data_IF_450231847296
#
_entry.id   IF_450231847296
#
_cell.length_a   1.000
_cell.length_b   1.000
_cell.length_c   1.000
_cell.angle_alpha   90.00
_cell.angle_beta   90.00
_cell.angle_gamma   90.00
#
_symmetry.space_group_name_H-M   'P 1'
#
loop_
_entity.id
_entity.type
_entity.pdbx_description
1 polymer ?
#
# COMPACT_ATOMS: atom_id res chain seq x y z
N UNK A 1 7.73 16.75 1.40
CA UNK A 1 6.82 15.90 2.74
C UNK A 1 7.06 16.87 3.71
N UNK A 2 5.86 16.47 4.36
CA UNK A 2 6.13 16.55 6.02
C UNK A 2 5.81 15.04 6.95
N UNK A 3 6.68 14.46 7.19
CA UNK A 3 6.20 12.60 8.08
C UNK A 3 5.32 13.14 8.96
N UNK A 4 5.49 14.05 9.87
CA UNK A 4 4.82 13.99 10.66
C UNK A 4 2.71 14.45 10.34
N UNK A 5 2.95 15.09 9.12
CA UNK A 5 1.70 15.78 8.81
C UNK A 5 0.82 14.33 8.43
N UNK A 6 1.80 13.04 7.96
CA UNK A 6 0.97 12.15 7.76
C UNK A 6 0.53 11.34 8.53
N UNK A 7 0.30 11.47 9.89
CA UNK A 7 -0.51 11.46 11.06
C UNK A 7 -2.14 11.18 10.57
N UNK A 8 -2.32 12.81 9.96
CA UNK A 8 -3.71 12.99 9.30
C UNK A 8 -4.46 12.20 8.47
N UNK A 9 -3.46 10.97 8.13
CA UNK A 9 -3.84 10.41 7.10
C UNK A 9 -5.02 9.68 7.07
N UNK A 10 -6.23 9.08 6.85
CA UNK A 10 -7.31 7.42 7.50
C UNK A 10 -6.08 6.08 7.22
N UNK A 11 -5.42 5.96 8.49
CA UNK A 11 -5.32 4.24 8.17
C UNK A 11 -5.12 4.04 9.85
N UNK A 12 -4.27 2.98 9.55
CA UNK A 12 -4.08 1.84 11.32
C UNK A 12 -2.71 1.72 11.54
N UNK A 13 -2.30 2.56 10.95
CA UNK A 13 -0.43 2.44 11.17
C UNK A 13 -0.15 3.66 12.17
N UNK A 14 0.33 3.40 13.17
CA UNK A 14 0.80 4.64 14.32
C UNK A 14 1.94 4.97 13.10
N UNK A 15 2.19 6.21 13.90
CA UNK A 15 2.93 7.07 13.37
C UNK A 15 5.02 6.19 13.47
N UNK A 16 4.88 5.56 14.62
CA UNK A 16 6.44 5.35 14.89
C UNK A 16 6.63 4.50 14.26
N UNK A 17 5.72 3.38 13.87
CA UNK A 17 5.44 2.18 12.66
C UNK A 17 5.97 2.63 11.16
N UNK A 18 5.20 4.17 11.00
CA UNK A 18 5.40 4.83 9.81
C UNK A 18 6.84 4.86 9.64
N UNK A 19 7.40 5.70 10.50
CA UNK A 19 8.62 6.16 10.77
C UNK A 19 9.41 5.24 10.62
N UNK A 20 9.93 4.33 11.58
CA UNK A 20 10.52 2.94 10.82
C UNK A 20 10.50 2.50 9.58
N UNK A 21 8.72 2.21 9.16
CA UNK A 21 9.07 2.11 7.82
C UNK A 21 9.47 2.84 6.49
N UNK A 22 9.65 4.00 7.05
CA UNK A 22 10.26 4.55 6.05
C UNK A 22 11.68 4.80 5.78
N UNK A 23 12.47 4.46 7.31
CA UNK A 23 13.83 4.29 7.02
C UNK A 23 14.15 2.85 6.51
N UNK A 24 13.68 2.06 6.67
CA UNK A 24 13.50 0.73 5.67
C UNK A 24 13.31 0.97 4.19
N UNK A 25 12.57 1.89 4.12
CA UNK A 25 11.93 2.50 2.31
C UNK A 25 13.81 3.04 1.99
N UNK A 26 14.12 3.77 2.97
CA UNK A 26 15.22 4.34 2.54
C UNK A 26 16.64 3.16 2.28
N UNK A 27 16.68 2.71 2.75
CA UNK A 27 17.75 1.58 3.04
C UNK A 27 17.88 0.65 1.73
N UNK A 28 16.33 0.02 2.01
CA UNK A 28 16.34 -1.08 0.66
C UNK A 28 16.20 -0.48 -0.57
N UNK A 29 15.36 0.73 -0.91
CA UNK A 29 15.41 1.16 -2.28
C UNK A 29 16.05 1.61 -2.77
N UNK A 30 17.56 1.52 -2.11
CA UNK A 30 19.07 1.52 -2.43
C UNK A 30 19.48 0.10 -3.59
N UNK A 31 18.27 -0.92 -3.44
CA UNK A 31 18.55 -2.18 -4.28
C UNK A 31 17.72 -2.16 -4.74
N UNK A 32 16.60 -1.01 -5.41
CA UNK A 32 15.63 -1.32 -6.33
C UNK A 32 14.14 -0.98 -5.69
N UNK A 33 13.43 -0.39 -6.67
CA UNK A 33 11.77 -0.47 -6.31
C UNK A 33 11.38 -1.55 -5.22
N UNK A 34 10.22 -0.29 -4.51
CA UNK A 34 9.61 -1.07 -3.00
C UNK A 34 8.10 -1.49 -3.82
N UNK A 35 7.53 -2.41 -3.28
CA UNK A 35 6.29 -2.92 -3.49
C UNK A 35 5.42 -2.91 -2.46
N UNK A 36 4.60 -2.76 -2.41
CA UNK A 36 3.44 -2.50 -1.01
C UNK A 36 2.10 -3.52 -1.32
N UNK A 37 1.89 -4.81 -0.49
CA UNK A 37 0.84 -5.06 -0.94
C UNK A 37 -0.16 -4.79 0.24
N UNK A 38 -1.49 -4.17 -0.31
CA UNK A 38 -2.56 -3.36 0.65
C UNK A 38 -2.42 -2.46 1.04
N UNK A 39 -2.65 -1.45 0.54
CA UNK A 39 -2.69 -0.14 0.24
C UNK A 39 -3.74 0.64 1.10
N UNK A 40 -4.90 0.57 1.08
CA UNK A 40 -5.92 0.79 1.63
C UNK A 40 -6.11 2.66 1.24
N UNK A 41 -5.92 3.50 2.30
CA UNK A 41 -6.05 5.00 1.74
C UNK A 41 -4.81 5.83 1.51
N UNK A 42 -3.75 4.71 1.88
CA UNK A 42 -2.22 5.48 1.07
C UNK A 42 -1.32 5.74 2.33
N UNK A 43 -1.46 5.38 3.55
CA UNK A 43 -0.83 5.63 4.84
C UNK A 43 0.08 5.29 4.64
N UNK A 44 0.49 3.78 4.78
CA UNK A 44 1.80 3.34 4.56
C UNK A 44 2.60 3.68 3.28
N UNK A 45 1.73 3.80 2.53
CA UNK A 45 2.43 3.87 0.98
C UNK A 45 2.87 5.55 0.86
N UNK A 46 2.29 6.38 1.67
CA UNK A 46 3.49 7.64 1.82
C UNK A 46 4.38 7.70 2.44
N UNK A 47 4.66 6.72 3.75
CA UNK A 47 5.93 6.53 4.69
C UNK A 47 6.55 5.78 3.55
N UNK A 48 6.31 4.98 2.96
CA UNK A 48 7.28 4.63 1.62
C UNK A 48 7.84 5.01 1.07
N UNK A 49 6.53 5.79 0.68
CA UNK A 49 7.30 6.90 -0.58
C UNK A 49 8.27 8.14 -0.41
N UNK A 50 8.42 8.58 1.08
CA UNK A 50 8.96 9.04 1.69
C UNK A 50 10.49 8.98 1.79
N UNK A 51 10.78 7.42 2.16
CA UNK A 51 11.98 7.08 2.38
C UNK A 51 12.62 6.29 0.69
N UNK A 52 11.56 5.85 -0.01
CA UNK A 52 12.45 5.37 -1.57
C UNK A 52 12.77 6.85 -2.39
N UNK A 53 12.09 8.03 -2.08
CA UNK A 53 12.11 9.42 -3.10
C UNK A 53 13.78 9.21 -2.38
N UNK A 54 14.26 9.36 -1.20
CA UNK A 54 15.73 9.56 -1.09
C UNK A 54 17.03 8.90 -1.62
N UNK A 55 16.52 7.58 -2.85
CA UNK A 55 16.91 7.04 -3.55
C UNK A 55 16.25 7.54 -4.95
N UNK A 56 15.55 8.02 -5.17
CA UNK A 56 14.69 8.41 -6.72
C UNK A 56 14.27 7.26 -7.63
N UNK A 57 13.48 5.81 -6.16
CA UNK A 57 12.87 5.20 -6.08
C UNK A 57 11.56 5.07 -6.32
N UNK A 58 11.06 3.93 -7.13
CA UNK A 58 9.64 3.96 -7.24
C UNK A 58 9.01 3.17 -6.29
N UNK A 59 7.55 3.31 -5.64
CA UNK A 59 6.82 2.41 -4.57
C UNK A 59 5.78 1.94 -5.72
N UNK A 60 5.40 0.81 -5.66
CA UNK A 60 4.26 -0.06 -6.74
C UNK A 60 3.46 -0.28 -5.45
N UNK A 61 2.33 0.27 -5.58
CA UNK A 61 1.40 0.18 -4.37
C UNK A 61 -0.10 -1.14 -5.26
N UNK A 62 -0.36 -2.31 -4.80
CA UNK A 62 -1.01 -3.46 -5.17
C UNK A 62 -1.86 -3.83 -4.18
N UNK A 63 -3.43 -3.14 -4.95
CA UNK A 63 -4.50 -3.26 -3.48
C UNK A 63 -5.31 -3.38 -4.88
N UNK A 64 -6.71 -3.75 -4.56
CA UNK A 64 -8.05 -4.10 -5.45
C UNK A 64 -8.59 -2.72 -5.05
N UNK A 65 -8.77 -2.01 -4.14
CA UNK A 65 -9.26 -1.01 -3.08
C UNK A 65 -10.83 -1.40 -3.32
N UNK A 66 -11.37 -2.65 -3.28
CA UNK A 66 -12.79 -2.86 -2.51
C UNK A 66 -13.11 -3.39 -0.92
N UNK A 67 -11.75 -3.29 -0.22
CA UNK A 67 -11.31 -3.40 0.86
C UNK A 67 -11.23 -5.25 1.29
N UNK A 68 -10.91 -5.34 1.98
CA UNK A 68 -11.01 -6.62 2.77
C UNK A 68 -12.65 -6.83 3.38
N UNK A 69 -12.20 -7.96 3.99
CA UNK A 69 -13.53 -8.93 4.50
C UNK A 69 -13.59 -7.89 5.89
N UNK A 70 -12.64 -7.30 6.31
CA UNK A 70 -12.88 -6.77 7.76
C UNK A 70 -13.53 -5.10 7.35
N UNK A 71 -13.86 -4.62 6.17
CA UNK A 71 -14.32 -3.24 5.43
C UNK A 71 -15.33 -3.71 4.72
N UNK A 72 -16.03 -5.06 5.23
CA UNK A 72 -17.65 -5.06 4.49
C UNK A 72 -18.41 -4.43 5.62
N UNK A 73 -20.34 -4.14 4.92
CA UNK A 73 -21.04 -3.95 5.84
C UNK A 73 -21.26 -5.00 6.56
N UNK A 74 -21.46 -4.51 8.15
CA UNK A 74 -21.15 -5.29 9.13
C UNK A 74 -20.41 -6.27 9.96
N UNK A 75 -18.92 -5.48 9.58
CA UNK A 75 -17.58 -6.00 10.01
C UNK A 75 -16.90 -5.04 10.66
N UNK A 76 -16.06 -5.20 11.41
CA UNK A 76 -15.51 -4.59 12.65
C UNK A 76 -15.07 -2.84 12.26
N UNK A 77 -14.50 -3.26 10.76
CA UNK A 77 -13.83 -1.77 10.41
C UNK A 77 -14.58 -1.36 9.22
N UNK A 78 -15.97 -1.45 9.27
CA UNK A 78 -16.51 -1.08 8.36
C UNK A 78 -16.55 0.63 7.92
N UNK A 79 -16.40 1.50 7.04
CA UNK A 79 -16.10 2.54 6.80
C UNK A 79 -16.97 3.46 5.83
N UNK A 80 -17.60 4.52 5.96
CA UNK A 80 -18.55 5.10 5.05
C UNK A 80 -18.01 5.81 4.96
N UNK A 81 -17.04 6.25 4.64
CA UNK A 81 -16.20 7.17 4.00
C UNK A 81 -15.71 6.95 2.83
N UNK A 82 -15.53 5.45 2.54
CA UNK A 82 -15.05 4.48 1.76
C UNK A 82 -16.15 3.97 0.86
N UNK A 83 -17.39 3.60 1.21
CA UNK A 83 -18.35 3.51 1.18
C UNK A 83 -19.30 3.37 -0.03
N UNK A 84 -19.13 2.93 -1.21
CA UNK A 84 -19.57 3.67 -2.27
C UNK A 84 -20.87 3.09 -2.39
N UNK A 85 -22.04 4.01 -2.24
CA UNK A 85 -23.76 3.75 -2.71
C UNK A 85 -23.83 3.70 -3.64
N UNK A 86 -23.56 3.45 -4.65
CA UNK A 86 -23.87 3.89 -6.29
C UNK A 86 -23.53 2.39 -6.34
N UNK A 87 -22.72 2.00 -6.00
CA UNK A 87 -22.13 0.45 -6.55
C UNK A 87 -22.20 -0.70 -5.38
N UNK A 88 -23.00 0.03 -4.30
CA UNK A 88 -23.28 -1.05 -3.00
C UNK A 88 -21.86 -1.81 -2.65
N UNK A 89 -20.86 -0.99 -2.35
CA UNK A 89 -18.94 -1.68 -2.21
C UNK A 89 -18.61 -0.58 -2.14
N UNK A 90 -17.27 -1.08 -0.99
CA UNK A 90 -16.34 -0.26 -0.93
C UNK A 90 -15.31 -0.29 -1.53
N UNK A 91 -14.81 1.15 -1.90
CA UNK A 91 -14.14 1.90 -2.45
C UNK A 91 -13.07 2.57 -2.28
N UNK A 92 -12.04 2.19 -2.18
CA UNK A 92 -10.66 2.94 -1.11
C UNK A 92 -9.64 3.72 -2.21
N UNK A 93 -10.07 3.66 -3.50
CA UNK A 93 -9.07 4.35 -4.08
C UNK A 93 -9.26 5.82 -4.98
N UNK A 94 -10.71 6.61 -5.05
CA UNK A 94 -10.53 7.88 -4.92
C UNK A 94 -9.85 8.59 -3.62
N UNK A 95 -9.96 8.14 -2.61
CA UNK A 95 -9.09 8.48 -1.00
C UNK A 95 -7.77 8.41 -1.35
N UNK A 96 -7.60 7.34 -1.78
CA UNK A 96 -6.48 6.74 -1.88
C UNK A 96 -5.63 8.14 -2.70
N UNK A 97 -5.91 8.12 -4.37
CA UNK A 97 -5.80 8.87 -4.93
C UNK A 97 -5.55 10.89 -4.28
N UNK A 98 -6.69 10.91 -3.69
CA UNK A 98 -6.50 12.60 -3.18
C UNK A 98 -5.64 12.48 -1.85
N UNK A 99 -4.98 11.35 -1.21
CA UNK A 99 -3.79 11.33 -0.45
C UNK A 99 -2.31 11.47 -1.12
N UNK A 100 -2.70 10.63 -1.93
CA UNK A 100 -0.83 10.55 -2.74
C UNK A 100 -1.20 12.14 -3.37
N UNK A 101 -1.86 12.34 -4.18
CA UNK A 101 -1.99 13.90 -4.71
C UNK A 101 -1.66 15.33 -3.66
N UNK A 102 -2.08 14.92 -2.69
CA UNK A 102 -2.09 15.77 -1.51
C UNK A 102 -0.70 16.08 -1.29
N UNK A 103 0.06 15.12 -0.84
CA UNK A 103 1.32 14.60 -0.10
C UNK A 103 2.40 14.57 -1.67
N UNK A 104 1.75 15.18 -2.99
CA UNK A 104 2.73 15.17 -4.17
C UNK A 104 3.67 14.15 -3.92
N UNK A 105 3.49 12.81 -3.69
CA UNK A 105 4.06 11.44 -3.70
C UNK A 105 4.49 10.99 -5.36
N UNK A 106 4.68 11.49 -6.11
CA UNK A 106 5.02 11.19 -7.36
C UNK A 106 5.54 10.01 -7.94
N UNK A 107 6.86 9.49 -6.74
CA UNK A 107 6.77 8.07 -6.88
C UNK A 107 6.01 6.80 -6.89
N UNK A 108 4.84 7.33 -6.32
CA UNK A 108 3.69 5.98 -6.31
C UNK A 108 3.37 5.54 -7.20
N UNK A 109 3.23 4.45 -7.79
CA UNK A 109 2.41 4.01 -9.14
C UNK A 109 1.31 2.81 -8.65
N UNK A 110 0.15 3.01 -8.34
CA UNK A 110 -0.80 2.45 -7.97
C UNK A 110 -0.88 0.92 -8.97
N UNK A 111 -0.99 0.01 -8.62
CA UNK A 111 -1.48 -1.52 -9.00
C UNK A 111 -2.96 -1.74 -9.05
N UNK A 112 -4.43 -1.70 -9.45
CA UNK A 112 -4.98 -1.84 -8.90
C UNK A 112 -5.97 -3.35 -9.51
N UNK A 113 -5.38 -3.94 -8.81
CA UNK A 113 -5.36 -5.77 -8.87
C UNK A 113 -5.50 -6.37 -7.55
N UNK A 114 -6.11 -7.60 -7.30
CA UNK A 114 -5.50 -8.45 -6.51
C UNK A 114 -4.17 -8.57 -6.34
N UNK A 115 -3.83 -8.99 -5.10
CA UNK A 115 -2.41 -9.11 -4.36
C UNK A 115 -1.68 -10.61 -5.95
N UNK A 116 -2.74 -11.81 -5.67
CA UNK A 116 -2.54 -12.43 -6.39
C UNK A 116 -2.62 -12.77 -8.11
N UNK A 117 -3.34 -11.37 -8.51
CA UNK A 117 -3.22 -11.48 -9.89
C UNK A 117 -1.79 -10.51 -10.44
N UNK A 118 -1.43 -9.77 -9.57
CA UNK A 118 -0.65 -9.15 -9.47
C UNK A 118 0.84 -9.72 -9.57
N UNK A 119 1.21 -10.49 -8.29
CA UNK A 119 1.96 -11.71 -8.69
C UNK A 119 2.07 -12.13 -10.20
N UNK A 120 1.03 -13.02 -9.66
CA UNK A 120 1.09 -13.90 -11.32
C UNK A 120 2.08 -13.79 -12.66
N UNK A 121 2.11 -12.27 -12.83
CA UNK A 121 2.61 -11.39 -13.86
C UNK A 121 3.65 -10.56 -13.45
N UNK A 122 3.95 -10.50 -12.11
CA UNK A 122 5.36 -9.81 -11.95
C UNK A 122 6.58 -10.21 -11.82
N UNK A 123 7.47 -9.97 -12.87
CA UNK A 123 8.85 -10.18 -12.93
C UNK A 123 10.09 -9.64 -12.64
N UNK A 124 9.62 -8.49 -12.10
CA UNK A 124 10.73 -7.16 -12.18
C UNK A 124 11.46 -7.31 -10.69
N UNK A 125 12.58 -6.61 -10.87
CA UNK A 125 13.14 -7.35 -9.14
C UNK A 125 12.89 -5.93 -8.40
N UNK A 126 12.80 -6.08 -6.70
CA UNK A 126 12.54 -5.82 -5.94
C UNK A 126 13.70 -5.29 -5.12
N UNK A 127 13.89 -3.82 -4.25
CA UNK A 127 14.32 -3.75 -2.92
C UNK A 127 13.79 -4.31 -1.77
N UNK A 128 12.48 -4.38 -2.01
CA UNK A 128 11.91 -4.53 -0.69
C UNK A 128 10.49 -4.98 -0.98
N UNK A 129 9.83 -5.98 -0.32
CA UNK A 129 8.47 -6.35 -0.17
C UNK A 129 7.60 -6.17 1.00
N UNK A 130 6.91 -4.90 1.46
CA UNK A 130 6.13 -4.87 2.81
C UNK A 130 4.42 -5.39 2.26
N UNK A 131 3.99 -5.97 3.19
CA UNK A 131 2.86 -6.49 3.42
C UNK A 131 1.69 -6.44 4.28
N UNK A 132 0.82 -5.96 4.05
CA UNK A 132 -0.01 -5.20 4.83
C UNK A 132 -1.56 -5.40 4.38
N UNK A 133 -1.58 -5.99 3.71
CA UNK A 133 -3.15 -6.63 3.15
C UNK A 133 -3.74 -7.81 3.60
N UNK A 134 -5.06 -7.78 2.97
CA UNK A 134 -5.83 -9.05 3.48
C UNK A 134 -4.92 -10.77 4.38
N UNK A 135 -5.33 -10.84 5.29
CA UNK A 135 -5.08 -12.09 5.95
C UNK A 135 -4.70 -12.98 5.69
N UNK A 136 -5.78 -13.41 4.64
CA UNK A 136 -6.07 -14.64 4.32
C UNK A 136 -4.50 -15.87 3.67
N UNK A 137 -4.44 -17.00 4.10
CA UNK A 137 -3.26 -17.38 4.23
C UNK A 137 -3.01 -18.03 2.17
N UNK A 138 -4.04 -17.55 1.69
CA UNK A 138 -3.36 -17.88 0.09
C UNK A 138 -3.03 -16.62 -0.12
N UNK A 139 -3.52 -15.30 -0.15
CA UNK A 139 -3.01 -14.01 -0.45
C UNK A 139 -1.69 -13.58 0.33
N UNK A 140 -1.26 -14.34 1.13
CA UNK A 140 -0.11 -14.03 2.05
C UNK A 140 0.72 -14.81 1.44
N UNK A 141 0.81 -16.65 1.41
CA UNK A 141 1.94 -17.40 1.42
C UNK A 141 2.00 -16.92 -0.47
N UNK A 142 1.35 -16.73 -1.67
CA UNK A 142 1.34 -16.55 -2.65
C UNK A 142 2.39 -15.43 -3.11
N UNK A 143 2.24 -14.46 -2.30
CA UNK A 143 2.57 -13.41 -2.56
C UNK A 143 4.33 -13.67 -1.75
N UNK A 144 4.53 -13.86 -0.67
CA UNK A 144 5.30 -14.31 0.08
C UNK A 144 6.41 -15.01 -1.22
N UNK A 145 5.89 -16.47 -1.85
CA UNK A 145 6.62 -16.74 -2.64
C UNK A 145 7.47 -16.27 -3.83
N UNK A 146 6.23 -15.34 -4.76
CA UNK A 146 7.02 -14.36 -6.03
C UNK A 146 7.87 -13.51 -5.21
N UNK A 147 7.83 -13.17 -3.77
CA UNK A 147 9.15 -12.15 -3.55
C UNK A 147 10.15 -12.58 -3.50
N UNK A 148 9.91 -14.15 -3.29
CA UNK A 148 11.56 -14.82 -3.10
C UNK A 148 12.17 -15.07 -4.26
N UNK A 149 11.02 -15.17 -5.64
CA UNK A 149 11.51 -15.42 -7.07
C UNK A 149 12.29 -14.74 -7.53
N UNK A 150 11.75 -13.18 -7.05
CA UNK A 150 12.43 -11.76 -7.68
C UNK A 150 13.47 -11.19 -6.42
N UNK A 151 13.50 -11.96 -5.84
CA UNK A 151 14.87 -11.11 -4.84
C UNK A 151 16.18 -12.09 -5.70
#
# INVERSE_FOLDING_TARGET
MNLEALEEVKGFMPYHEGEALSKWAEEFSNKGPIMEIGTYCGKSSLFLSYGANKNNQLVFTVDHHNGSEEHQIDEEYFDNEIYDTETNSVNSFPLFVKNINRFRASNVVPIVRSSVDAAKTWNAYLGMVFIDGGHALETVSYTHLRAHETS
#
